data_IF_207468895450
#
_entry.id   IF_207468895450
#
_cell.length_a   1.000
_cell.length_b   1.000
_cell.length_c   1.000
_cell.angle_alpha   90.00
_cell.angle_beta   90.00
_cell.angle_gamma   90.00
#
_symmetry.space_group_name_H-M   'P 1'
#
loop_
_entity.id
_entity.type
_entity.pdbx_description
1 polymer ?
#
# COMPACT_ATOMS: atom_id res chain seq x y z
N UNK A 1 -5.66 28.47 -3.46
CA UNK A 1 -5.59 26.84 -3.14
C UNK A 1 -5.27 27.11 -1.21
N UNK A 2 -4.23 27.64 -0.68
CA UNK A 2 -4.01 27.57 0.77
C UNK A 2 -5.41 27.51 1.76
N UNK A 3 -5.95 28.43 1.60
CA UNK A 3 -7.14 28.74 2.60
C UNK A 3 -7.93 27.96 2.51
N UNK A 4 -8.70 27.00 1.00
CA UNK A 4 -9.33 26.19 0.50
C UNK A 4 -8.83 24.89 1.21
N UNK A 5 -7.75 24.65 1.54
CA UNK A 5 -6.74 23.17 2.09
C UNK A 5 -7.89 23.56 3.93
N UNK A 6 -7.08 24.72 4.64
CA UNK A 6 -7.65 24.81 5.54
C UNK A 6 -8.70 24.78 6.00
N UNK A 7 -9.80 25.49 4.98
CA UNK A 7 -11.01 25.54 5.16
C UNK A 7 -11.74 23.73 5.31
N UNK A 8 -10.89 23.03 4.35
CA UNK A 8 -11.47 21.55 4.15
C UNK A 8 -10.96 20.91 5.84
N UNK A 9 -9.68 21.44 5.99
CA UNK A 9 -9.35 20.38 7.35
C UNK A 9 -10.12 20.87 8.35
N UNK A 10 -10.33 22.13 8.46
CA UNK A 10 -11.01 22.63 9.33
C UNK A 10 -12.57 22.07 9.79
N UNK A 11 -13.38 21.59 8.35
CA UNK A 11 -14.44 21.10 8.47
C UNK A 11 -14.64 19.34 8.73
N UNK A 12 -13.97 18.63 8.61
CA UNK A 12 -13.38 17.81 8.98
C UNK A 12 -13.27 16.87 10.26
N UNK A 13 -14.12 15.93 10.64
CA UNK A 13 -14.39 15.39 12.31
C UNK A 13 -13.29 13.89 11.70
N UNK A 14 -12.39 14.15 11.65
CA UNK A 14 -11.40 12.97 11.46
C UNK A 14 -11.32 11.61 12.30
N UNK A 15 -11.56 11.66 13.65
CA UNK A 15 -11.69 10.84 14.94
C UNK A 15 -13.06 10.22 14.11
N UNK A 16 -14.07 10.60 13.35
CA UNK A 16 -15.53 10.19 12.83
C UNK A 16 -15.22 9.49 11.44
N UNK A 17 -14.28 9.86 10.58
CA UNK A 17 -14.13 9.43 9.38
C UNK A 17 -13.63 7.97 9.42
N UNK A 18 -13.47 7.21 8.45
CA UNK A 18 -13.39 6.00 8.02
C UNK A 18 -12.64 5.87 7.19
N UNK A 19 -11.73 4.61 7.01
CA UNK A 19 -11.08 4.42 5.74
C UNK A 19 -11.70 3.21 5.22
N UNK A 20 -11.68 3.50 3.92
CA UNK A 20 -12.75 2.36 3.01
C UNK A 20 -10.91 1.41 2.52
N UNK A 21 -11.45 0.49 2.28
CA UNK A 21 -10.53 -0.47 1.91
C UNK A 21 -10.35 -1.01 0.55
N UNK A 22 -9.64 -0.66 -0.03
CA UNK A 22 -9.74 -1.07 -1.85
C UNK A 22 -9.78 -2.29 -2.66
N UNK A 23 -9.29 -2.23 -3.66
CA UNK A 23 -9.20 -3.50 -4.19
C UNK A 23 -7.82 -4.13 -3.55
N UNK A 24 -8.02 -5.86 -3.14
CA UNK A 24 -6.95 -6.30 -2.73
C UNK A 24 -5.59 -6.49 -2.85
N UNK A 25 -4.71 -6.34 -2.17
CA UNK A 25 -3.61 -5.98 -2.55
C UNK A 25 -2.58 -7.33 -1.35
N UNK A 26 -1.89 -7.68 -2.29
CA UNK A 26 -0.77 -8.88 -1.65
C UNK A 26 0.36 -8.42 -1.96
N UNK A 27 1.33 -8.77 -1.09
CA UNK A 27 2.95 -8.96 -1.05
C UNK A 27 2.86 -10.41 -0.37
N UNK A 28 4.61 -10.73 -1.24
CA UNK A 28 4.99 -11.77 -1.46
C UNK A 28 6.71 -12.05 -1.02
N UNK A 29 6.79 -12.45 -0.27
CA UNK A 29 8.41 -12.32 0.46
C UNK A 29 9.10 -14.21 0.24
N UNK A 30 10.18 -14.42 -0.11
CA UNK A 30 10.76 -15.90 -0.64
C UNK A 30 12.23 -15.70 -0.93
N UNK A 31 12.36 -16.84 -1.85
CA UNK A 31 13.78 -17.04 -2.82
C UNK A 31 13.07 -16.30 -3.93
N UNK A 32 14.39 -16.86 -4.70
CA UNK A 32 14.42 -16.13 -6.13
C UNK A 32 13.33 -16.99 -6.80
N UNK A 33 12.98 -16.13 -7.61
CA UNK A 33 11.26 -16.37 -8.66
C UNK A 33 11.82 -17.55 -9.14
N UNK A 34 12.66 -17.70 -10.47
CA UNK A 34 13.21 -18.16 -11.88
C UNK A 34 14.19 -18.18 -12.05
N UNK A 35 14.95 -19.58 -12.68
CA UNK A 35 15.84 -19.20 -13.39
C UNK A 35 16.26 -18.65 -14.79
N UNK A 36 17.51 -19.16 -15.53
CA UNK A 36 17.33 -18.27 -16.98
C UNK A 36 16.63 -18.75 -17.89
N UNK A 37 15.69 -20.40 -17.43
CA UNK A 37 15.14 -21.57 -18.36
C UNK A 37 13.41 -20.98 -17.84
N UNK A 38 13.42 -20.00 -16.81
CA UNK A 38 11.93 -19.90 -16.63
C UNK A 38 11.73 -20.73 -16.18
N UNK A 39 11.88 -21.77 -15.08
CA UNK A 39 11.66 -22.92 -13.88
C UNK A 39 12.01 -22.29 -12.89
N UNK A 40 10.82 -22.71 -12.05
CA UNK A 40 11.36 -21.66 -10.24
C UNK A 40 12.04 -22.37 -9.75
N UNK A 41 12.30 -21.14 -8.85
CA UNK A 41 13.53 -22.27 -8.12
C UNK A 41 13.41 -21.70 -6.53
N UNK A 42 11.94 -21.88 -6.23
CA UNK A 42 11.86 -21.27 -5.10
C UNK A 42 10.19 -21.60 -4.87
N UNK A 43 9.64 -21.84 -3.36
CA UNK A 43 8.54 -22.25 -3.62
C UNK A 43 7.24 -20.70 -3.61
N UNK A 44 8.10 -19.89 -3.51
CA UNK A 44 7.74 -18.16 -3.99
C UNK A 44 7.33 -18.49 -5.48
N UNK A 45 8.48 -18.73 -6.46
CA UNK A 45 8.51 -18.85 -7.84
C UNK A 45 7.60 -19.65 -8.56
N UNK A 46 7.04 -21.25 -7.78
CA UNK A 46 6.05 -21.72 -8.04
C UNK A 46 5.26 -21.22 -7.65
N UNK A 47 4.64 -20.54 -7.08
CA UNK A 47 3.20 -19.85 -6.46
C UNK A 47 3.09 -18.90 -7.63
N UNK A 48 3.90 -17.66 -8.37
CA UNK A 48 3.80 -17.19 -9.04
C UNK A 48 3.36 -17.56 -10.03
N UNK A 49 4.12 -18.57 -10.53
CA UNK A 49 3.86 -19.44 -12.22
C UNK A 49 2.49 -20.18 -12.55
N UNK A 50 1.85 -20.22 -10.86
CA UNK A 50 1.24 -21.63 -11.01
C UNK A 50 -0.40 -20.16 -11.29
N UNK A 51 -0.20 -19.26 -10.25
CA UNK A 51 -1.23 -18.06 -10.12
C UNK A 51 -1.26 -16.75 -10.78
N UNK A 52 -0.15 -16.71 -11.61
CA UNK A 52 -0.75 -15.26 -12.71
C UNK A 52 -2.14 -14.90 -12.85
N UNK A 53 -2.94 -15.75 -12.62
CA UNK A 53 -4.45 -15.17 -13.36
C UNK A 53 -5.56 -14.52 -12.31
N UNK A 54 -6.28 -15.32 -11.83
CA UNK A 54 -7.35 -14.17 -10.86
C UNK A 54 -6.85 -13.20 -9.46
N UNK A 55 -5.77 -13.37 -9.49
CA UNK A 55 -4.66 -12.24 -8.75
C UNK A 55 -3.39 -11.71 -8.90
N UNK A 56 -3.19 -11.73 -10.25
CA UNK A 56 -2.12 -10.75 -11.14
C UNK A 56 -1.55 -9.17 -10.60
N UNK A 57 -3.38 -8.64 -10.87
CA UNK A 57 -3.06 -7.69 -10.41
C UNK A 57 -3.23 -7.00 -8.78
N UNK A 58 -3.66 -8.20 -8.24
CA UNK A 58 -3.26 -7.95 -6.62
C UNK A 58 -2.06 -7.88 -5.84
N UNK A 59 -1.12 -8.38 -6.61
CA UNK A 59 0.53 -8.53 -6.26
C UNK A 59 1.43 -7.64 -6.40
N UNK A 60 1.71 -6.71 -5.48
CA UNK A 60 2.65 -5.73 -5.32
C UNK A 60 4.12 -6.30 -4.46
N UNK A 61 5.03 -6.65 -5.61
CA UNK A 61 5.88 -7.11 -5.30
C UNK A 61 7.33 -6.28 -4.92
N UNK A 62 7.91 -6.49 -3.67
CA UNK A 62 8.92 -5.54 -3.47
C UNK A 62 10.26 -5.55 -4.15
N UNK A 63 10.72 -6.59 -4.23
CA UNK A 63 11.79 -6.87 -5.50
C UNK A 63 11.67 -6.09 -6.80
N UNK A 64 10.90 -6.00 -7.48
CA UNK A 64 10.12 -4.59 -8.61
C UNK A 64 11.26 -3.91 -8.26
N UNK A 65 11.09 -3.04 -7.20
CA UNK A 65 10.99 -1.60 -6.81
C UNK A 65 12.69 -1.56 -6.63
N UNK A 66 13.67 -1.50 -8.08
CA UNK A 66 15.06 -1.69 -8.20
C UNK A 66 15.60 0.23 -7.75
N UNK A 67 14.30 1.14 -7.04
CA UNK A 67 14.67 2.52 -6.83
C UNK A 67 14.14 2.64 -5.64
N UNK A 68 13.80 1.77 -4.97
CA UNK A 68 13.63 2.06 -3.44
C UNK A 68 14.46 2.98 -2.65
N UNK A 69 15.25 3.31 -3.19
CA UNK A 69 16.58 4.25 -2.41
C UNK A 69 16.36 5.18 -3.10
N UNK A 70 16.00 5.91 -4.40
CA UNK A 70 16.17 6.42 -5.13
C UNK A 70 16.72 8.04 -4.36
N UNK A 71 17.52 8.53 -4.33
CA UNK A 71 18.13 9.74 -4.17
C UNK A 71 17.97 9.76 -2.12
N UNK A 72 18.47 8.33 -1.99
CA UNK A 72 18.57 8.42 -0.47
C UNK A 72 17.11 8.56 0.45
N UNK A 73 15.91 8.53 0.20
CA UNK A 73 14.96 8.76 0.43
C UNK A 73 14.71 7.78 2.01
N UNK A 74 14.73 6.67 1.37
CA UNK A 74 14.85 5.59 2.70
C UNK A 74 16.55 4.76 2.96
N UNK A 75 16.81 5.11 4.15
CA UNK A 75 17.54 4.93 4.72
C UNK A 75 18.30 3.25 4.73
N UNK A 76 17.12 2.41 4.99
CA UNK A 76 17.54 0.89 4.77
C UNK A 76 16.21 0.27 3.97
N UNK A 77 16.52 -0.71 3.67
CA UNK A 77 15.22 -1.46 2.79
C UNK A 77 14.03 -2.44 3.26
N UNK A 78 14.21 -2.13 5.15
CA UNK A 78 13.39 -2.77 5.80
C UNK A 78 12.26 -1.63 6.12
N UNK A 79 12.72 -0.33 6.11
CA UNK A 79 11.80 0.59 6.32
C UNK A 79 11.01 0.53 5.03
N UNK A 80 11.57 0.61 4.10
CA UNK A 80 10.80 0.57 2.98
C UNK A 80 9.81 -0.73 2.55
N UNK A 81 10.26 -1.72 2.83
CA UNK A 81 9.17 -3.22 2.81
C UNK A 81 8.31 -2.98 4.07
N UNK A 82 8.64 -2.11 4.98
CA UNK A 82 7.41 -2.06 6.00
C UNK A 82 6.06 -0.89 5.51
N UNK A 83 6.76 0.15 4.91
CA UNK A 83 5.80 0.65 3.83
C UNK A 83 4.96 0.31 3.01
N UNK A 84 5.67 -1.10 2.27
CA UNK A 84 5.64 -1.58 1.51
C UNK A 84 4.15 -2.30 1.81
N UNK A 85 4.70 -2.94 3.23
CA UNK A 85 3.33 -4.30 3.75
C UNK A 85 2.06 -3.44 4.54
N UNK A 86 2.52 -2.25 4.89
CA UNK A 86 1.40 -1.40 5.95
C UNK A 86 0.46 -1.23 4.44
N UNK A 87 0.52 -0.58 3.32
CA UNK A 87 0.15 -0.79 2.29
C UNK A 87 -1.10 -1.78 1.39
N UNK A 88 -0.35 -3.06 1.51
CA UNK A 88 -1.15 -4.49 1.32
C UNK A 88 -2.24 -5.46 2.37
N UNK A 89 -3.07 -5.91 2.00
CA UNK A 89 -4.07 -6.76 2.78
C UNK A 89 -3.70 -7.97 3.35
N UNK A 90 -2.19 -8.54 2.74
CA UNK A 90 -2.02 -10.08 2.97
C UNK A 90 -0.38 -9.78 3.00
N UNK A 91 0.05 -10.19 3.21
CA UNK A 91 1.85 -10.33 3.68
C UNK A 91 2.12 -12.53 3.56
N UNK A 92 2.57 -12.41 2.65
CA UNK A 92 2.89 -13.96 1.89
C UNK A 92 4.20 -13.84 2.16
N UNK A 93 4.70 -14.76 3.13
CA UNK A 93 6.24 -15.26 3.12
C UNK A 93 6.30 -16.82 3.23
N UNK A 94 7.39 -17.05 2.14
CA UNK A 94 7.48 -18.68 2.15
C UNK A 94 8.88 -18.43 2.55
N UNK A 95 9.02 -19.21 3.69
CA UNK A 95 10.32 -19.31 4.76
C UNK A 95 11.25 -20.32 4.13
N UNK A 96 11.60 -20.22 2.86
CA UNK A 96 12.72 -20.63 2.02
C UNK A 96 14.42 -20.02 2.08
N UNK A 97 14.29 -18.82 2.81
CA UNK A 97 15.70 -18.47 2.54
C UNK A 97 16.26 -17.55 3.79
N UNK A 98 17.37 -17.44 3.79
CA UNK A 98 18.15 -16.32 4.74
C UNK A 98 16.95 -15.04 5.29
N UNK A 99 16.85 -14.62 3.50
CA UNK A 99 16.39 -13.17 3.73
C UNK A 99 14.80 -12.84 4.45
N UNK A 100 13.95 -14.51 3.76
CA UNK A 100 12.51 -14.22 3.93
C UNK A 100 12.57 -14.62 5.16
N UNK A 101 13.50 -15.22 6.20
CA UNK A 101 13.83 -15.57 7.50
C UNK A 101 13.72 -14.24 8.30
N UNK A 102 14.80 -13.32 7.99
CA UNK A 102 15.16 -11.84 8.18
C UNK A 102 13.71 -11.23 8.20
N UNK A 103 13.01 -11.02 7.42
CA UNK A 103 12.17 -10.16 6.69
C UNK A 103 10.62 -10.40 7.57
N UNK A 104 10.97 -12.17 7.95
CA UNK A 104 9.48 -12.31 8.75
C UNK A 104 9.80 -12.33 10.26
N UNK A 105 10.89 -12.76 10.72
CA UNK A 105 11.90 -11.48 11.86
C UNK A 105 11.69 -10.35 12.03
N UNK A 106 10.99 -9.47 11.25
CA UNK A 106 11.11 -8.17 11.17
C UNK A 106 9.96 -7.49 11.03
N UNK A 107 9.26 -7.92 10.10
CA UNK A 107 7.58 -7.98 10.18
C UNK A 107 6.63 -8.39 10.83
N UNK A 108 6.92 -9.60 11.67
CA UNK A 108 6.51 -9.91 13.27
C UNK A 108 6.41 -8.82 13.74
N UNK A 109 7.29 -8.49 14.17
CA UNK A 109 7.56 -7.22 15.39
C UNK A 109 6.25 -5.99 15.09
N UNK A 110 5.95 -5.31 13.96
CA UNK A 110 4.91 -4.75 13.53
C UNK A 110 3.48 -5.03 13.62
N UNK A 111 3.04 -4.21 15.04
CA UNK A 111 1.83 -4.51 15.45
C UNK A 111 1.02 -4.72 13.89
N UNK A 112 1.02 -3.14 12.94
CA UNK A 112 0.36 -3.33 11.95
C UNK A 112 0.00 -4.27 10.78
N UNK A 113 1.40 -5.29 10.74
CA UNK A 113 2.04 -6.06 9.56
C UNK A 113 1.80 -7.18 10.16
N UNK A 114 2.52 -7.57 11.44
CA UNK A 114 1.89 -9.01 11.60
C UNK A 114 0.43 -9.20 11.56
N UNK A 115 -0.63 -9.57 12.18
CA UNK A 115 -2.51 -9.56 11.49
C UNK A 115 -2.55 -9.66 10.31
N UNK A 116 -1.70 -9.56 9.23
CA UNK A 116 -1.54 -9.51 8.33
C UNK A 116 -0.88 -10.58 7.28
N UNK A 117 0.29 -11.49 8.26
CA UNK A 117 1.21 -12.12 7.38
C UNK A 117 0.39 -13.50 7.09
N UNK A 118 0.86 -14.20 6.06
CA UNK A 118 0.70 -15.44 5.75
C UNK A 118 1.70 -16.26 5.60
N UNK A 119 2.17 -17.16 6.90
CA UNK A 119 3.41 -17.50 6.58
C UNK A 119 3.46 -19.55 5.92
N UNK A 120 3.98 -19.26 4.85
CA UNK A 120 4.34 -21.01 4.66
C UNK A 120 5.88 -21.37 5.05
N UNK A 121 5.60 -22.86 5.59
CA UNK A 121 6.83 -22.54 6.48
C UNK A 121 7.55 -24.08 5.47
N UNK A 122 8.75 -24.73 4.91
CA UNK A 122 8.80 -25.86 5.19
C UNK A 122 9.11 -26.74 6.58
N UNK A 123 8.43 -27.71 6.22
CA UNK A 123 8.39 -28.84 7.43
C UNK A 123 10.17 -29.04 8.01
N UNK A 124 11.41 -29.05 7.00
CA UNK A 124 12.34 -28.61 7.63
C UNK A 124 12.35 -27.54 9.03
N UNK A 125 11.83 -26.48 8.81
CA UNK A 125 12.54 -25.67 9.76
C UNK A 125 11.37 -25.63 11.09
N UNK A 126 10.32 -26.11 11.00
CA UNK A 126 9.28 -26.60 12.24
C UNK A 126 9.67 -27.82 13.36
N UNK A 127 10.80 -28.39 13.05
CA UNK A 127 11.18 -28.80 14.52
C UNK A 127 12.44 -28.46 14.44
N UNK A 128 12.11 -28.30 16.16
CA UNK A 128 13.44 -27.76 17.33
C UNK A 128 14.29 -26.39 17.28
N UNK A 129 13.35 -25.59 16.44
CA UNK A 129 14.12 -24.78 15.80
C UNK A 129 13.86 -23.46 16.12
N UNK A 130 14.72 -22.27 16.26
CA UNK A 130 14.57 -21.29 16.54
C UNK A 130 13.10 -20.32 16.07
N UNK A 131 12.92 -20.85 14.15
CA UNK A 131 12.31 -20.81 13.42
C UNK A 131 10.67 -20.86 14.08
N UNK A 132 10.79 -22.07 14.64
CA UNK A 132 9.32 -22.85 15.19
C UNK A 132 8.81 -22.53 16.90
N UNK A 133 9.81 -22.54 16.84
CA UNK A 133 9.81 -22.00 18.81
C UNK A 133 9.89 -20.82 19.37
N UNK A 134 10.66 -19.71 18.41
CA UNK A 134 10.65 -18.38 18.52
C UNK A 134 9.39 -17.98 17.44
N UNK A 135 9.67 -17.68 16.12
CA UNK A 135 9.37 -17.03 15.54
C UNK A 135 7.14 -17.13 14.88
N UNK A 136 7.49 -18.82 14.88
CA UNK A 136 5.96 -18.78 14.45
C UNK A 136 5.36 -19.18 15.74
N UNK A 137 5.81 -19.73 16.74
CA UNK A 137 5.06 -19.47 17.94
C UNK A 137 4.81 -18.18 18.62
N UNK A 138 5.71 -17.24 18.59
CA UNK A 138 5.12 -16.13 18.70
C UNK A 138 3.86 -15.42 17.70
N UNK A 139 4.34 -15.66 16.60
CA UNK A 139 3.13 -15.37 15.34
C UNK A 139 1.72 -15.39 16.19
N UNK A 140 1.63 -17.04 15.92
CA UNK A 140 0.65 -18.06 16.54
C UNK A 140 -0.16 -17.57 17.95
N UNK A 141 0.57 -17.47 19.23
CA UNK A 141 0.50 -17.17 20.22
C UNK A 141 0.06 -15.38 20.24
N UNK A 142 0.22 -14.56 19.83
CA UNK A 142 -0.20 -12.82 19.47
C UNK A 142 -1.11 -12.86 18.44
N UNK A 143 -1.38 -13.49 17.45
CA UNK A 143 -2.11 -13.55 16.01
C UNK A 143 -3.03 -14.68 15.78
N UNK A 144 -3.06 -15.46 16.36
CA UNK A 144 -3.84 -16.63 15.83
C UNK A 144 -4.84 -16.86 15.33
N UNK A 145 -5.93 -15.60 15.42
CA UNK A 145 -7.31 -15.40 15.12
C UNK A 145 -7.41 -14.79 13.34
N UNK A 146 -6.12 -14.34 12.93
CA UNK A 146 -5.75 -13.59 11.96
C UNK A 146 -4.90 -14.10 10.97
N UNK A 147 -3.93 -14.80 11.20
CA UNK A 147 -2.62 -15.96 10.89
C UNK A 147 -3.06 -17.16 9.95
N UNK A 148 -2.69 -17.24 9.12
CA UNK A 148 -2.37 -18.39 8.34
C UNK A 148 -0.89 -19.19 8.65
N UNK A 149 -0.91 -20.05 9.04
CA UNK A 149 0.59 -20.96 8.87
C UNK A 149 0.56 -22.45 8.12
N UNK A 150 0.78 -22.54 7.10
CA UNK A 150 0.86 -24.08 6.19
C UNK A 150 2.33 -24.22 6.46
N UNK A 151 2.54 -25.97 7.04
CA UNK A 151 3.62 -26.45 7.30
C UNK A 151 3.63 -26.99 5.48
N UNK A 152 4.24 -26.80 4.64
CA UNK A 152 4.49 -27.37 3.50
C UNK A 152 5.55 -28.63 3.42
N UNK A 153 4.79 -30.09 3.23
CA UNK A 153 5.55 -31.15 3.67
C UNK A 153 6.97 -31.22 2.31
N UNK A 154 7.50 -30.20 1.44
CA UNK A 154 8.21 -30.62 0.44
C UNK A 154 9.64 -29.53 0.11
N UNK A 155 10.19 -29.60 -0.36
CA UNK A 155 11.03 -28.19 -0.64
C UNK A 155 10.71 -27.21 -1.82
N UNK A 156 9.65 -27.97 -2.73
CA UNK A 156 9.10 -27.41 -3.47
C UNK A 156 7.65 -27.44 -2.92
N UNK A 157 6.43 -26.32 -3.61
CA UNK A 157 5.31 -25.90 -3.27
C UNK A 157 4.74 -26.34 -4.38
N UNK A 158 3.14 -27.71 -3.63
CA UNK A 158 2.83 -27.97 -4.46
C UNK A 158 1.46 -27.66 -5.04
N UNK A 159 1.52 -27.94 -6.03
CA UNK A 159 0.07 -27.30 -7.05
C UNK A 159 -1.31 -27.28 -5.58
N UNK A 160 -1.54 -28.20 -5.14
CA UNK A 160 -2.69 -28.39 -4.37
C UNK A 160 -2.58 -27.76 -2.99
N UNK A 161 -1.26 -27.45 -2.15
CA UNK A 161 -0.65 -26.35 -1.58
C UNK A 161 -0.99 -24.81 -1.87
N UNK A 162 -1.06 -24.68 -3.38
CA UNK A 162 -0.93 -23.13 -4.00
C UNK A 162 -2.38 -23.17 -3.81
N UNK A 163 -3.05 -23.54 -4.20
CA UNK A 163 -4.58 -23.83 -4.23
C UNK A 163 -5.03 -23.37 -2.84
N UNK A 164 -4.52 -24.15 -2.00
CA UNK A 164 -4.98 -23.91 -0.58
C UNK A 164 -4.64 -22.52 0.01
N UNK A 165 -3.63 -22.17 -0.17
CA UNK A 165 -3.16 -20.66 0.00
C UNK A 165 -3.68 -19.69 -0.42
N UNK A 166 -4.23 -19.93 -2.03
CA UNK A 166 -4.77 -18.89 -2.39
C UNK A 166 -6.51 -18.82 -1.98
N UNK A 167 -6.88 -20.18 -1.81
CA UNK A 167 -8.03 -20.25 -1.15
C UNK A 167 -8.67 -19.70 0.13
N UNK A 168 -7.54 -19.67 1.47
CA UNK A 168 -7.72 -19.36 2.50
C UNK A 168 -7.32 -17.57 2.65
N UNK A 169 -6.48 -17.17 1.86
CA UNK A 169 -6.69 -15.85 1.23
C UNK A 169 -7.71 -15.35 0.61
N UNK A 170 -8.53 -15.96 -0.27
CA UNK A 170 -9.58 -15.18 -0.76
C UNK A 170 -10.61 -15.16 0.48
N UNK A 171 -10.73 -16.18 1.35
CA UNK A 171 -11.42 -16.43 2.45
C UNK A 171 -10.86 -15.62 3.63
N UNK A 172 -10.12 -14.91 3.58
CA UNK A 172 -9.53 -13.65 4.72
C UNK A 172 -9.89 -12.69 3.77
N UNK A 173 -9.20 -12.20 2.50
CA UNK A 173 -10.49 -11.09 2.04
C UNK A 173 -12.21 -11.17 2.20
N UNK A 174 -12.53 -11.82 2.31
CA UNK A 174 -14.35 -12.21 2.38
C UNK A 174 -14.47 -11.57 3.85
N UNK A 175 -13.64 -11.30 4.82
CA UNK A 175 -13.90 -11.12 6.08
C UNK A 175 -13.03 -9.65 6.16
N UNK A 176 -12.54 -9.19 5.56
CA UNK A 176 -11.68 -7.84 6.05
C UNK A 176 -13.42 -6.68 5.70
N UNK A 177 -13.51 -6.03 6.35
CA UNK A 177 -14.52 -5.12 6.58
C UNK A 177 -14.13 -4.10 5.23
N UNK A 178 -15.31 -3.71 4.89
CA UNK A 178 -15.52 -2.85 3.83
C UNK A 178 -14.86 -1.48 3.90
N UNK A 179 -15.20 -1.04 5.89
CA UNK A 179 -14.08 0.39 6.12
C UNK A 179 -14.24 0.53 7.09
N UNK A 180 -12.80 0.64 7.98
CA UNK A 180 -11.98 0.88 9.03
C UNK A 180 -12.31 2.24 9.48
N UNK A 181 -12.20 2.32 11.08
CA UNK A 181 -12.04 3.38 11.49
C UNK A 181 -10.94 4.14 11.62
N UNK A 182 -11.00 5.36 10.95
CA UNK A 182 -9.72 6.42 10.88
C UNK A 182 -8.65 6.23 12.18
N UNK A 183 -7.58 6.15 11.98
CA UNK A 183 -6.67 5.95 13.28
C UNK A 183 -4.88 6.77 13.07
N UNK A 184 -4.36 7.82 13.23
CA UNK A 184 -4.04 8.50 12.92
C UNK A 184 -2.15 7.84 13.15
N UNK A 185 -2.64 6.66 14.01
CA UNK A 185 -1.00 6.34 13.66
C UNK A 185 -0.79 4.83 13.03
N UNK A 186 -2.17 4.70 12.53
CA UNK A 186 -2.03 3.22 11.05
C UNK A 186 -1.10 4.15 10.16
N UNK A 187 0.05 3.54 9.46
CA UNK A 187 0.60 3.93 8.50
C UNK A 187 -0.23 3.99 7.77
N UNK A 188 -0.84 2.99 6.90
CA UNK A 188 -2.04 2.57 5.99
C UNK A 188 -3.22 3.73 6.24
N UNK A 189 -3.78 4.19 7.15
CA UNK A 189 -4.54 5.27 7.20
C UNK A 189 -4.27 6.64 6.49
N UNK A 190 -2.64 7.31 6.77
CA UNK A 190 -1.55 8.28 6.55
C UNK A 190 -2.03 8.21 4.87
N UNK A 191 -1.59 7.02 3.83
CA UNK A 191 -1.16 6.35 2.80
C UNK A 191 -2.69 6.92 2.16
N UNK A 192 -3.79 6.52 2.78
CA UNK A 192 -4.66 6.67 2.25
C UNK A 192 -5.64 7.72 2.00
N UNK A 193 -5.04 9.02 3.22
CA UNK A 193 -5.50 10.32 3.29
C UNK A 193 -4.49 10.98 2.17
N UNK A 194 -3.28 10.30 2.16
CA UNK A 194 -2.64 11.12 0.75
C UNK A 194 -3.44 10.62 -0.26
N UNK A 195 -3.28 9.89 -0.65
CA UNK A 195 -4.25 9.36 -1.78
C UNK A 195 -5.22 10.25 -2.24
N UNK A 196 -6.26 9.82 -1.02
CA UNK A 196 -7.48 10.88 -1.40
C UNK A 196 -7.39 12.21 -1.76
N UNK A 197 -6.49 12.82 -0.80
CA UNK A 197 -6.49 14.36 -0.98
C UNK A 197 -5.91 14.66 -2.47
N UNK A 198 -4.95 13.94 -3.02
CA UNK A 198 -4.60 14.24 -4.10
C UNK A 198 -5.84 14.47 -5.23
N UNK A 199 -6.67 13.12 -4.93
CA UNK A 199 -7.42 13.21 -6.05
C UNK A 199 -8.62 14.23 -5.83
N UNK A 200 -8.63 14.94 -4.50
CA UNK A 200 -9.55 15.67 -4.46
C UNK A 200 -8.77 17.17 -5.13
N UNK A 201 -7.48 17.03 -5.30
CA UNK A 201 -6.79 18.28 -6.19
C UNK A 201 -6.32 17.83 -7.94
N UNK A 202 -6.36 16.82 -7.80
CA UNK A 202 -6.31 16.11 -9.24
C UNK A 202 -5.00 16.69 -9.40
N UNK A 203 -4.12 17.53 -9.50
CA UNK A 203 -2.83 17.65 -9.16
C UNK A 203 -2.49 18.62 -8.34
N UNK A 204 -1.65 17.46 -7.22
CA UNK A 204 -1.22 18.08 -5.74
C UNK A 204 0.60 18.51 -5.59
N UNK A 205 0.75 19.73 -5.71
CA UNK A 205 2.60 20.06 -4.90
C UNK A 205 3.09 19.33 -3.38
N UNK A 206 3.97 18.95 -3.11
CA UNK A 206 4.16 18.30 -1.74
C UNK A 206 4.18 19.22 -0.68
N UNK A 207 4.12 20.57 -1.14
CA UNK A 207 3.43 21.79 -0.25
C UNK A 207 2.27 21.64 0.38
N UNK A 208 1.52 21.12 -1.08
CA UNK A 208 0.12 21.43 -0.34
C UNK A 208 -0.20 20.32 0.42
N UNK A 209 0.07 19.09 0.46
CA UNK A 209 0.39 17.38 0.77
C UNK A 209 0.46 17.79 2.25
N UNK A 210 1.52 18.39 2.71
CA UNK A 210 2.16 18.67 3.69
C UNK A 210 1.19 19.40 4.56
N UNK A 211 0.90 20.48 3.88
CA UNK A 211 -0.38 21.69 4.70
C UNK A 211 -1.94 20.63 5.21
N UNK A 212 -1.78 20.13 4.31
CA UNK A 212 -3.20 19.46 4.56
C UNK A 212 -3.19 18.46 5.66
N UNK A 213 -1.92 17.64 5.52
CA UNK A 213 -1.59 16.89 7.07
C UNK A 213 -1.45 17.42 8.37
N UNK A 214 -0.46 18.40 8.08
CA UNK A 214 -0.52 19.55 9.16
C UNK A 214 -2.00 20.24 9.77
N UNK A 215 -2.81 20.47 9.05
CA UNK A 215 -4.02 20.85 9.41
C UNK A 215 -4.90 19.94 9.96
N UNK A 216 -5.05 18.26 9.64
CA UNK A 216 -5.44 17.23 10.46
C UNK A 216 -4.76 16.85 11.68
N UNK A 217 -3.77 17.97 12.07
CA UNK A 217 -2.39 17.29 13.10
C UNK A 217 -1.91 15.64 12.84
N UNK A 218 -2.14 15.86 11.70
CA UNK A 218 -1.07 14.52 11.41
C UNK A 218 0.33 15.56 11.07
N UNK A 219 1.40 14.97 12.23
CA UNK A 219 2.75 15.61 11.66
C UNK A 219 3.62 14.46 11.80
N UNK A 220 4.12 14.92 10.21
CA UNK A 220 5.30 14.30 9.99
C UNK A 220 6.33 15.18 9.15
N UNK A 221 7.50 14.63 9.54
CA UNK A 221 8.82 15.16 9.29
C UNK A 221 9.04 15.36 7.70
N UNK A 222 9.45 16.12 6.38
CA UNK A 222 9.63 16.47 5.32
C UNK A 222 10.11 14.71 4.57
N UNK A 223 11.40 14.56 5.20
CA UNK A 223 11.45 13.48 4.93
C UNK A 223 10.95 11.88 4.92
N UNK A 224 9.83 12.14 6.12
CA UNK A 224 8.55 10.70 5.82
C UNK A 224 7.92 11.17 5.15
N UNK A 225 7.14 11.89 4.69
CA UNK A 225 6.33 12.36 3.79
C UNK A 225 7.12 11.77 2.16
N UNK A 226 8.44 12.54 2.09
CA UNK A 226 9.19 11.62 1.17
C UNK A 226 9.11 10.39 0.49
N UNK A 227 9.20 9.48 1.49
CA UNK A 227 9.21 8.25 2.15
C UNK A 227 8.08 7.69 1.56
N UNK A 228 7.21 8.27 2.04
CA UNK A 228 5.22 7.76 2.10
C UNK A 228 4.96 8.14 0.32
N UNK A 229 5.26 9.12 -0.20
CA UNK A 229 5.29 9.39 -1.55
C UNK A 229 6.26 8.21 -2.36
N UNK A 230 7.31 8.16 -1.81
CA UNK A 230 7.85 6.88 -2.73
C UNK A 230 7.22 5.74 -2.62
N UNK A 231 6.82 5.63 -1.61
CA UNK A 231 6.04 4.34 -0.97
C UNK A 231 4.83 3.85 -2.33
N UNK A 232 4.01 5.31 -2.37
CA UNK A 232 3.00 5.33 -2.97
C UNK A 232 3.02 5.25 -4.96
N UNK A 233 4.47 5.61 -4.68
CA UNK A 233 4.35 5.62 -6.42
C UNK A 233 4.68 4.51 -6.76
N UNK A 234 5.69 3.27 -5.78
CA UNK A 234 6.14 2.00 -6.50
C UNK A 234 4.76 1.14 -6.17
N UNK A 235 3.87 1.63 -5.96
CA UNK A 235 2.77 0.70 -5.40
C UNK A 235 1.64 0.97 -6.69
N UNK A 236 1.90 2.03 -7.93
CA UNK A 236 1.10 2.48 -8.60
C UNK A 236 -0.03 3.22 -8.25
N UNK A 237 -0.17 3.69 -7.00
CA UNK A 237 -1.26 4.69 -6.55
C UNK A 237 -1.26 6.15 -6.73
N UNK A 238 -0.24 6.39 -6.89
CA UNK A 238 0.30 7.75 -7.14
C UNK A 238 0.93 7.58 -8.54
N UNK A 239 1.43 8.91 -9.13
CA UNK A 239 2.25 9.26 -10.26
C UNK A 239 2.65 10.94 -10.02
N UNK A 240 4.31 10.62 -10.03
CA UNK A 240 4.93 11.93 -10.11
C UNK A 240 5.45 12.12 -10.71
N UNK A 241 5.24 13.29 -11.17
CA UNK A 241 5.35 14.38 -12.49
C UNK A 241 6.10 15.66 -12.26
N UNK A 242 6.79 15.66 -13.21
CA UNK A 242 7.51 17.21 -12.90
C UNK A 242 7.09 18.29 -14.36
N UNK A 243 6.41 19.12 -13.99
CA UNK A 243 5.59 20.02 -15.07
C UNK A 243 6.38 21.64 -14.39
N UNK A 244 7.20 22.01 -16.02
CA UNK A 244 7.60 23.27 -15.56
C UNK A 244 8.71 23.56 -14.59
N UNK A 245 9.61 22.97 -14.52
CA UNK A 245 10.25 22.17 -13.05
C UNK A 245 9.64 22.48 -12.28
N UNK A 246 8.53 22.59 -11.49
CA UNK A 246 7.74 21.84 -10.40
C UNK A 246 7.32 20.35 -10.30
N UNK A 247 7.72 19.85 -9.09
CA UNK A 247 6.93 18.33 -8.27
C UNK A 247 6.07 18.09 -8.61
N UNK A 248 4.89 17.92 -8.86
CA UNK A 248 3.52 17.38 -8.71
C UNK A 248 3.72 15.79 -8.58
N UNK A 249 2.03 15.81 -7.94
CA UNK A 249 1.35 13.93 -7.82
C UNK A 249 0.00 14.07 -8.28
N UNK A 250 -0.27 12.94 -8.88
CA UNK A 250 -1.36 13.06 -9.13
C UNK A 250 -1.78 11.30 -9.28
N UNK A 251 -3.03 11.32 -9.42
CA UNK A 251 -3.67 9.39 -8.74
C UNK A 251 -3.65 8.62 -9.96
N UNK A 252 -2.93 7.29 -10.09
CA UNK A 252 -3.08 6.91 -11.45
C UNK A 252 -4.59 6.16 -11.58
N UNK A 253 -5.37 5.55 -11.00
CA UNK A 253 -6.24 4.93 -10.80
C UNK A 253 -7.52 5.71 -10.27
N UNK A 254 -9.14 6.22 -10.59
CA UNK A 254 -9.18 6.91 -9.90
C UNK A 254 -10.75 6.06 -9.88
N UNK A 255 -11.22 4.95 -9.00
CA UNK A 255 -12.81 5.03 -8.86
C UNK A 255 -12.72 4.13 -7.68
N UNK A 256 -13.00 5.05 -6.32
CA UNK A 256 -13.69 5.10 -4.89
C UNK A 256 -12.48 6.01 -4.17
N UNK A 257 -13.53 7.01 -3.66
CA UNK A 257 -12.91 7.75 -2.54
C UNK A 257 -11.79 6.85 -1.15
N UNK A 258 -10.42 6.30 -0.87
CA UNK A 258 -10.30 6.07 0.24
C UNK A 258 -10.48 6.55 1.70
N UNK A 259 -11.16 7.81 1.65
CA UNK A 259 -11.70 8.20 2.67
C UNK A 259 -13.39 8.78 2.73
N UNK A 260 -13.95 7.84 4.06
CA UNK A 260 -14.79 8.51 4.13
C UNK A 260 -14.84 9.53 5.25
N UNK A 261 -14.88 10.97 4.64
CA UNK A 261 -14.82 11.94 5.57
C UNK A 261 -15.98 12.02 6.30
N UNK A 262 -16.35 11.59 8.15
CA UNK A 262 -17.09 12.84 8.40
C UNK A 262 -16.95 14.17 8.72
N UNK A 263 -17.63 15.10 8.92
CA UNK A 263 -17.84 16.30 8.76
C UNK A 263 -18.62 17.00 10.41
N UNK A 264 -17.95 18.12 10.61
CA UNK A 264 -18.24 18.97 11.92
C UNK A 264 -19.87 19.24 11.63
N UNK A 265 -20.16 19.20 12.96
CA UNK A 265 -22.10 20.05 12.71
C UNK A 265 -21.92 21.12 12.06
N UNK A 266 -23.03 21.62 11.41
CA UNK A 266 -22.94 22.88 10.82
C UNK A 266 -22.34 22.71 9.51
N UNK A 267 -21.45 21.43 8.97
CA UNK A 267 -20.88 21.59 7.77
C UNK A 267 -22.17 20.80 6.72
N UNK A 268 -22.86 21.29 5.85
CA UNK A 268 -23.39 21.35 5.03
C UNK A 268 -22.78 20.51 3.61
N UNK A 269 -21.54 20.78 3.58
CA UNK A 269 -20.56 20.14 2.10
C UNK A 269 -20.07 19.30 2.16
N UNK A 270 -20.27 18.05 1.48
CA UNK A 270 -20.17 16.49 1.79
C UNK A 270 -18.29 16.12 0.63
N UNK A 271 -17.99 15.43 0.89
CA UNK A 271 -16.45 15.29 -0.18
C UNK A 271 -16.99 15.49 -1.48
N UNK A 272 -17.77 15.28 -2.17
CA UNK A 272 -18.06 15.86 -3.50
C UNK A 272 -18.21 17.21 -3.92
N UNK A 273 -18.65 17.71 -2.74
CA UNK A 273 -17.86 19.34 -2.80
C UNK A 273 -17.22 20.12 -2.37
N UNK A 274 -16.56 19.19 -1.63
CA UNK A 274 -15.32 19.64 -1.34
C UNK A 274 -14.04 20.01 -2.72
N UNK A 275 -14.21 18.54 -3.51
CA UNK A 275 -13.86 18.00 -4.66
C UNK A 275 -14.11 19.16 -5.96
N UNK A 276 -15.33 19.53 -5.84
CA UNK A 276 -15.76 20.81 -6.92
C UNK A 276 -15.32 21.67 -6.34
N UNK A 277 -14.60 22.38 -5.36
CA UNK A 277 -14.68 23.54 -5.08
C UNK A 277 -13.00 23.59 -5.01
N UNK A 278 -12.24 22.12 -4.98
CA UNK A 278 -10.93 22.04 -5.16
C UNK A 278 -10.29 22.01 -6.43
N UNK A 279 -11.16 21.64 -7.45
CA UNK A 279 -10.71 21.27 -8.52
C UNK A 279 -11.25 22.76 -9.10
N UNK A 280 -12.04 23.48 -9.17
CA UNK A 280 -12.17 24.99 -9.36
C UNK A 280 -10.70 25.38 -9.17
N UNK A 281 -10.21 25.30 -7.84
CA UNK A 281 -8.81 26.36 -7.47
C UNK A 281 -7.95 25.86 -8.10
N UNK A 282 -8.25 24.55 -8.57
CA UNK A 282 -6.50 23.94 -9.45
C UNK A 282 -6.99 24.64 -10.84
N UNK A 283 -8.56 25.06 -11.27
CA UNK A 283 -8.50 25.22 -12.57
C UNK A 283 -8.07 27.05 -12.60
N UNK A 284 -8.28 27.52 -11.18
CA UNK A 284 -7.91 29.18 -11.52
C UNK A 284 -6.38 29.03 -11.52
N UNK A 285 -6.00 28.59 -10.32
CA UNK A 285 -4.32 28.43 -10.36
C UNK A 285 -3.53 27.97 -11.83
N UNK A 286 -3.21 28.98 -12.49
CA UNK A 286 -2.66 29.24 -13.66
C UNK A 286 -1.21 27.85 -14.12
N UNK A 287 -0.64 27.66 -13.42
CA UNK A 287 0.11 26.70 -13.27
C UNK A 287 -0.45 25.13 -13.05
N UNK A 288 -1.05 25.20 -11.94
CA UNK A 288 -2.35 23.41 -11.98
C UNK A 288 -3.08 23.30 -13.09
N UNK A 289 -3.85 24.87 -13.73
CA UNK A 289 -4.34 24.27 -14.57
C UNK A 289 -3.62 23.62 -16.11
N UNK A 290 -2.54 24.06 -16.60
CA UNK A 290 -1.64 23.98 -17.55
C UNK A 290 -0.97 22.56 -17.28
N UNK A 291 -1.10 22.20 -15.36
CA UNK A 291 -0.31 20.55 -15.57
C UNK A 291 -1.61 19.70 -15.59
N UNK A 292 -2.60 20.07 -14.89
CA UNK A 292 -3.71 18.93 -15.48
C UNK A 292 -4.24 18.58 -16.66
N UNK A 293 -4.10 19.55 -17.62
CA UNK A 293 -4.11 19.54 -18.91
C UNK A 293 -2.94 18.55 -19.80
N UNK A 294 -1.58 18.17 -19.22
CA UNK A 294 -0.31 17.92 -20.19
C UNK A 294 -0.78 16.39 -19.21
N UNK A 295 -1.29 16.48 -17.70
CA UNK A 295 -0.93 15.26 -17.60
C UNK A 295 -2.61 14.20 -17.42
N UNK A 296 -3.63 15.19 -17.47
CA UNK A 296 -4.62 14.49 -17.31
C UNK A 296 -5.79 14.24 -18.76
N UNK A 297 -5.38 15.43 -19.41
CA UNK A 297 -6.36 15.84 -20.88
C UNK A 297 -5.33 14.81 -21.95
N UNK A 298 -4.24 15.24 -22.16
CA UNK A 298 -3.52 14.93 -23.20
C UNK A 298 -2.95 13.67 -23.21
N UNK A 299 -2.78 13.44 -22.11
CA UNK A 299 -2.32 11.57 -21.76
C UNK A 299 -3.69 10.75 -21.96
N UNK A 300 -4.37 11.31 -21.75
CA UNK A 300 -5.70 10.30 -21.92
C UNK A 300 -6.05 10.32 -23.85
N UNK A 301 -6.08 10.84 -24.12
CA UNK A 301 -6.08 11.52 -25.73
C UNK A 301 -5.01 10.47 -26.64
N UNK A 302 -3.96 10.46 -25.96
CA UNK A 302 -2.72 9.89 -26.19
C UNK A 302 -2.87 8.12 -26.42
N UNK A 303 -4.11 7.96 -25.71
CA UNK A 303 -4.06 6.40 -25.25
C UNK A 303 -5.07 5.63 -26.01
N UNK A 304 -6.22 6.74 -26.15
CA UNK A 304 -7.01 6.70 -27.08
C UNK A 304 -6.49 6.25 -28.52
N UNK A 305 -5.64 6.44 -29.09
CA UNK A 305 -4.94 7.08 -30.07
C UNK A 305 -3.44 5.76 -30.90
N UNK A 306 -3.49 4.92 -29.64
CA UNK A 306 -2.74 3.85 -29.43
C UNK A 306 -3.34 2.23 -29.27
#
# INVERSE_FOLDING_TARGET
MQKTIQNFAAAIDLAKSKVRHGPQKITLFGGNTTNGDGKPLSQRGTFLLLYPGDLADAFVVPENFKNWNHFGVYDDLLSFEEDVCALVDSVVVFLESPGAIAEFGALIKNKDIAPKLFVVVNKEFEEDSFIGYGLVKYLTHNYSKTVNFISSQSSELLKEEAHFIINEMKERFKKIPKTEKFTKSITRHIFYTIIDFVDLLQVARISDIQLFLTELKIQIPKKRLEQLLLALKNVDALEESKVLNERCFTVKSSAIPSIEYSFLPGTTSKRMSWKAIMFSKTMEDKWRAFAYKVLKVDAAEKKNVA
#
